data_IF_030516444267
#
_entry.id   IF_030516444267
#
_cell.length_a   1.000
_cell.length_b   1.000
_cell.length_c   1.000
_cell.angle_alpha   90.00
_cell.angle_beta   90.00
_cell.angle_gamma   90.00
#
_symmetry.space_group_name_H-M   'P 1'
#
loop_
_entity.id
_entity.type
_entity.pdbx_description
1 polymer ?
#
# COMPACT_ATOMS: atom_id res chain seq x y z
N UNK A 1 -42.59 15.49 -8.55
CA UNK A 1 -42.78 15.35 -7.26
C UNK A 1 -41.92 14.85 -6.78
N UNK A 2 -41.32 14.79 -5.46
CA UNK A 2 -40.92 13.92 -4.86
C UNK A 2 -41.28 13.77 -3.25
N UNK A 3 -42.20 12.37 -3.08
CA UNK A 3 -43.10 12.75 -2.36
C UNK A 3 -42.79 12.83 -0.41
N UNK A 4 -43.74 13.03 0.14
CA UNK A 4 -43.84 12.66 1.56
C UNK A 4 -43.50 10.89 2.13
N UNK A 5 -42.39 10.70 2.61
CA UNK A 5 -42.02 9.46 2.91
C UNK A 5 -40.96 8.87 2.67
N UNK A 6 -39.76 8.84 2.68
CA UNK A 6 -38.24 8.65 1.85
C UNK A 6 -38.36 7.15 2.58
N UNK A 7 -38.88 6.04 2.53
CA UNK A 7 -38.31 4.85 2.80
C UNK A 7 -37.31 4.38 1.99
N UNK A 8 -35.86 5.26 2.61
CA UNK A 8 -34.39 5.04 1.89
C UNK A 8 -34.39 3.16 2.31
N UNK A 9 -33.31 2.94 1.55
CA UNK A 9 -33.14 1.66 2.26
C UNK A 9 -32.09 1.98 2.90
N UNK A 10 -31.54 1.35 4.08
CA UNK A 10 -30.65 1.04 4.77
C UNK A 10 -29.50 0.71 4.22
N UNK A 11 -28.67 1.61 3.47
CA UNK A 11 -26.78 1.32 3.04
C UNK A 11 -26.02 1.61 3.80
N UNK A 12 -24.65 1.04 3.72
CA UNK A 12 -23.61 1.19 4.27
C UNK A 12 -22.94 2.15 3.37
N UNK A 13 -22.40 3.51 4.01
CA UNK A 13 -21.57 4.33 3.83
C UNK A 13 -19.99 3.90 4.00
N UNK A 14 -18.95 3.73 3.62
CA UNK A 14 -17.72 3.86 3.70
C UNK A 14 -16.78 4.97 3.08
N UNK A 15 -16.12 5.65 3.73
CA UNK A 15 -15.25 6.67 3.77
C UNK A 15 -13.72 6.42 3.83
N UNK A 16 -13.01 6.87 2.84
CA UNK A 16 -11.79 6.80 3.34
C UNK A 16 -11.14 8.31 3.25
N UNK A 17 -10.45 8.78 4.11
CA UNK A 17 -9.71 9.85 4.73
C UNK A 17 -8.32 9.77 3.53
N UNK A 18 -8.30 10.89 3.66
CA UNK A 18 -6.89 11.37 2.85
C UNK A 18 -5.56 10.26 3.65
N UNK A 19 -5.53 10.38 4.98
CA UNK A 19 -5.09 10.27 5.96
C UNK A 19 -4.76 8.34 6.13
N UNK A 20 -6.22 8.11 5.37
CA UNK A 20 -6.14 6.34 5.54
C UNK A 20 -7.12 6.02 6.33
N UNK A 21 -7.87 6.89 7.06
CA UNK A 21 -8.65 6.87 8.17
C UNK A 21 -10.53 6.05 7.44
N UNK A 22 -10.42 4.80 7.73
CA UNK A 22 -11.66 4.58 7.09
C UNK A 22 -13.27 4.66 8.24
N UNK A 23 -14.01 5.28 7.93
CA UNK A 23 -15.00 5.41 8.40
C UNK A 23 -16.77 4.83 8.05
N UNK A 24 -17.49 4.07 8.32
CA UNK A 24 -18.42 3.55 7.84
C UNK A 24 -19.41 3.73 9.03
N UNK A 25 -20.52 4.07 8.01
CA UNK A 25 -22.10 4.47 9.11
C UNK A 25 -23.09 4.35 7.98
N UNK A 26 -24.17 3.84 8.67
CA UNK A 26 -25.52 4.07 7.75
C UNK A 26 -25.76 4.71 7.51
N UNK A 27 -26.22 4.57 6.10
CA UNK A 27 -26.58 6.30 5.39
C UNK A 27 -28.61 5.38 4.59
N UNK A 28 -29.11 6.23 4.94
CA UNK A 28 -30.31 6.08 4.29
C UNK A 28 -30.61 7.45 2.39
N UNK A 29 -30.81 5.79 1.91
CA UNK A 29 -30.77 6.74 0.09
C UNK A 29 -31.20 5.72 -0.40
N UNK A 30 -32.37 5.81 -1.83
CA UNK A 30 -32.60 5.26 -2.75
C UNK A 30 -31.89 5.48 -4.47
N UNK A 31 -31.78 3.93 -4.62
CA UNK A 31 -31.09 4.11 -6.10
C UNK A 31 -31.48 3.82 -7.19
N UNK A 32 -32.11 5.09 -8.13
CA UNK A 32 -32.43 4.90 -8.88
C UNK A 32 -32.42 4.71 -10.07
N UNK A 33 -31.11 4.03 -10.22
CA UNK A 33 -30.52 2.94 -10.95
C UNK A 33 -29.60 3.98 -12.32
N UNK A 34 -28.39 3.61 -13.11
CA UNK A 34 -27.18 4.07 -13.38
C UNK A 34 -27.67 5.09 -14.24
N UNK A 35 -28.91 5.52 -14.41
CA UNK A 35 -28.93 6.68 -15.62
C UNK A 35 -29.67 7.92 -15.10
N UNK A 36 -30.21 7.77 -13.50
CA UNK A 36 -30.77 8.71 -12.61
C UNK A 36 -30.03 8.73 -11.77
N UNK A 37 -29.16 7.89 -11.21
CA UNK A 37 -28.21 7.88 -10.03
C UNK A 37 -28.95 7.69 -8.57
N UNK A 38 -28.10 7.80 -7.69
CA UNK A 38 -28.54 7.63 -6.20
C UNK A 38 -29.08 8.71 -5.35
N UNK A 39 -29.92 8.83 -4.95
CA UNK A 39 -30.42 10.10 -4.05
C UNK A 39 -30.73 9.56 -2.22
N UNK A 40 -30.34 10.90 -1.84
CA UNK A 40 -30.06 10.44 -0.19
C UNK A 40 -30.90 11.67 0.39
N UNK A 41 -31.15 12.11 1.89
CA UNK A 41 -31.67 12.88 2.41
C UNK A 41 -30.35 13.86 2.29
N UNK A 42 -31.45 15.53 2.04
CA UNK A 42 -31.03 16.58 2.03
C UNK A 42 -29.83 16.67 3.04
N UNK A 43 -30.12 16.89 4.03
CA UNK A 43 -29.01 16.53 5.19
C UNK A 43 -28.10 15.52 5.58
N UNK A 44 -27.64 14.55 4.38
CA UNK A 44 -26.87 13.08 4.14
C UNK A 44 -25.59 13.74 3.83
N UNK A 45 -24.68 13.36 5.29
CA UNK A 45 -23.02 13.32 4.49
C UNK A 45 -22.30 12.75 3.77
N UNK A 46 -22.35 13.10 2.33
CA UNK A 46 -22.29 11.83 1.58
C UNK A 46 -21.07 12.77 0.34
N UNK A 47 -20.01 12.55 0.37
CA UNK A 47 -18.82 13.05 -0.44
C UNK A 47 -18.44 12.56 -2.00
N UNK A 48 -17.77 13.03 -2.72
CA UNK A 48 -17.24 12.16 -3.94
C UNK A 48 -16.10 11.34 -3.36
N UNK A 49 -16.07 9.96 -4.07
CA UNK A 49 -15.50 8.86 -2.90
C UNK A 49 -16.44 8.47 -2.66
N UNK A 50 -16.79 8.43 -1.89
CA UNK A 50 -17.30 7.50 -0.84
C UNK A 50 -17.83 6.19 -1.85
N UNK A 51 -18.16 4.83 -0.92
CA UNK A 51 -18.33 3.75 -1.13
C UNK A 51 -19.98 3.57 -0.58
N UNK A 52 -20.42 3.52 -1.35
CA UNK A 52 -21.95 2.99 -0.54
C UNK A 52 -22.38 1.07 -0.89
N UNK A 53 -22.72 0.80 -0.29
CA UNK A 53 -23.16 -0.95 0.10
C UNK A 53 -24.27 -0.91 -0.05
N UNK A 54 -25.28 -1.55 -0.77
CA UNK A 54 -26.72 -1.93 -1.11
C UNK A 54 -26.46 -3.34 -0.88
N UNK A 55 -27.27 -3.85 -0.18
CA UNK A 55 -27.45 -5.80 -0.20
C UNK A 55 -28.80 -6.01 -1.56
N UNK A 56 -28.69 -6.45 -2.27
CA UNK A 56 -29.90 -6.72 -3.74
C UNK A 56 -31.04 -7.58 -3.07
N UNK A 57 -32.02 -7.16 -4.07
CA UNK A 57 -33.28 -8.74 -3.28
C UNK A 57 -32.58 -10.09 -3.70
N UNK A 58 -31.44 -10.40 -4.53
CA UNK A 58 -30.80 -11.79 -4.86
C UNK A 58 -29.77 -12.39 -3.66
N UNK A 59 -29.59 -11.29 -2.40
CA UNK A 59 -28.40 -11.25 -1.59
C UNK A 59 -27.38 -10.71 -1.92
N UNK A 60 -26.98 -10.75 -2.89
CA UNK A 60 -25.60 -9.76 -3.55
C UNK A 60 -25.45 -8.96 -2.67
N UNK A 61 -24.21 -8.05 -2.57
CA UNK A 61 -23.58 -6.56 -2.24
C UNK A 61 -23.22 -6.30 -3.43
N UNK A 62 -23.99 -5.12 -3.95
CA UNK A 62 -23.72 -3.94 -4.88
C UNK A 62 -23.10 -2.76 -4.06
N UNK A 63 -21.40 -2.62 -4.41
CA UNK A 63 -21.56 -1.55 -4.11
C UNK A 63 -20.41 -0.50 -5.42
N UNK A 64 -21.43 0.71 -4.80
CA UNK A 64 -21.36 2.45 -5.80
C UNK A 64 -20.33 3.10 -5.32
N UNK A 65 -19.28 3.58 -6.06
CA UNK A 65 -18.56 4.50 -5.66
C UNK A 65 -19.13 6.76 -6.33
N UNK A 66 -19.22 6.76 -5.69
CA UNK A 66 -20.41 8.12 -5.76
C UNK A 66 -18.76 8.86 -6.60
N UNK A 67 -19.32 9.53 -7.95
CA UNK A 67 -18.09 10.36 -8.94
C UNK A 67 -18.65 11.53 -8.69
N UNK A 68 -19.95 12.29 -8.14
CA UNK A 68 -20.53 13.61 -8.35
C UNK A 68 -21.64 13.72 -7.28
N UNK A 69 -22.00 14.43 -6.63
CA UNK A 69 -22.64 14.47 -5.63
C UNK A 69 -23.08 16.29 -5.60
N UNK A 70 -24.49 16.62 -6.13
CA UNK A 70 -25.20 17.68 -5.91
C UNK A 70 -26.21 17.74 -4.87
N UNK A 71 -26.06 18.84 -4.14
CA UNK A 71 -27.32 18.89 -3.20
C UNK A 71 -28.41 20.26 -3.88
N UNK A 72 -29.77 19.61 -4.36
CA UNK A 72 -30.54 20.43 -4.55
C UNK A 72 -31.74 21.19 -3.08
N UNK A 73 -31.28 22.52 -3.13
CA UNK A 73 -32.57 23.27 -2.08
C UNK A 73 -32.75 24.43 -2.79
N UNK A 74 -34.03 23.94 -2.76
CA UNK A 74 -34.69 25.18 -3.84
C UNK A 74 -34.85 27.00 -2.93
N UNK A 75 -34.25 27.62 -3.21
CA UNK A 75 -34.45 28.92 -2.38
C UNK A 75 -35.96 29.67 -2.15
N UNK A 76 -37.20 29.19 -2.68
CA UNK A 76 -38.58 29.66 -2.14
C UNK A 76 -39.14 28.17 -2.19
N UNK A 77 -38.91 27.47 -0.78
CA UNK A 77 -39.88 27.31 0.31
C UNK A 77 -40.82 26.03 -0.15
N UNK A 78 -40.43 25.19 -1.23
CA UNK A 78 -41.45 23.63 -0.93
C UNK A 78 -40.74 22.41 -0.64
N UNK A 79 -40.63 21.84 0.42
CA UNK A 79 -40.17 20.64 0.97
C UNK A 79 -40.26 19.33 -0.11
N UNK A 80 -41.16 19.72 -1.01
CA UNK A 80 -40.68 18.10 -1.92
C UNK A 80 -40.01 18.28 -3.11
N UNK A 81 -38.75 19.16 -2.87
CA UNK A 81 -37.81 18.86 -4.22
C UNK A 81 -36.32 19.14 -3.21
N UNK A 82 -36.04 18.89 -2.27
CA UNK A 82 -34.56 19.08 -1.37
C UNK A 82 -33.92 17.47 -1.57
N UNK A 83 -33.06 16.93 -2.42
CA UNK A 83 -32.48 15.79 -1.95
C UNK A 83 -31.19 16.05 -2.13
N UNK A 84 -30.09 15.15 -1.75
CA UNK A 84 -28.74 15.06 -2.40
C UNK A 84 -28.81 14.05 -3.33
N UNK A 85 -28.57 14.22 -4.54
CA UNK A 85 -28.15 13.40 -5.72
C UNK A 85 -26.76 13.14 -5.89
N UNK A 86 -26.50 11.72 -6.44
CA UNK A 86 -25.17 11.22 -6.82
C UNK A 86 -25.21 10.45 -7.92
N UNK A 87 -24.15 10.84 -9.28
CA UNK A 87 -23.92 10.09 -9.76
C UNK A 87 -22.73 9.01 -9.16
N UNK A 88 -22.83 7.40 -9.57
CA UNK A 88 -22.25 6.26 -9.12
C UNK A 88 -21.57 5.67 -10.19
N UNK A 89 -20.59 5.02 -10.09
CA UNK A 89 -20.06 3.85 -10.59
C UNK A 89 -20.10 2.77 -9.86
N UNK A 90 -20.22 1.60 -10.62
CA UNK A 90 -20.55 -0.03 -9.81
C UNK A 90 -19.12 -0.58 -9.35
N UNK A 91 -18.81 -0.66 -8.69
CA UNK A 91 -17.46 -1.16 -7.86
C UNK A 91 -17.97 -2.35 -7.97
N UNK A 92 -17.73 -3.26 -9.46
CA UNK A 92 -18.27 -4.88 -9.71
C UNK A 92 -16.63 -5.37 -8.80
N UNK A 93 -17.14 -6.36 -7.89
CA UNK A 93 -15.77 -7.15 -7.23
C UNK A 93 -15.13 -7.58 -7.79
N UNK A 94 -14.99 -7.91 -9.32
CA UNK A 94 -13.68 -7.80 -9.76
C UNK A 94 -12.82 -7.20 -10.51
N UNK A 95 -13.35 -5.75 -10.32
CA UNK A 95 -12.38 -4.53 -10.42
C UNK A 95 -11.34 -4.58 -8.97
N UNK A 96 -11.82 -4.54 -7.87
CA UNK A 96 -11.13 -4.14 -6.43
C UNK A 96 -9.73 -5.35 -6.24
N UNK A 97 -9.81 -6.53 -7.46
CA UNK A 97 -9.17 -7.92 -6.96
C UNK A 97 -7.86 -7.73 -8.59
N UNK A 98 -7.96 -6.46 -9.38
CA UNK A 98 -7.20 -6.48 -9.94
C UNK A 98 -5.99 -6.00 -9.29
N UNK A 99 -5.19 -7.04 -8.76
CA UNK A 99 -3.93 -6.75 -8.37
C UNK A 99 -3.33 -6.37 -9.65
N UNK A 100 -2.76 -5.37 -10.57
CA UNK A 100 -2.21 -4.58 -11.37
C UNK A 100 -1.54 -6.20 -11.95
N UNK A 101 -1.41 -6.49 -12.95
CA UNK A 101 -0.64 -7.45 -13.49
C UNK A 101 0.56 -7.10 -13.35
N UNK A 102 1.20 -8.24 -13.27
CA UNK A 102 2.16 -8.16 -12.25
C UNK A 102 3.58 -7.06 -12.93
N UNK A 103 4.05 -5.70 -13.23
CA UNK A 103 4.59 -5.19 -13.94
C UNK A 103 5.98 -5.73 -13.84
N UNK A 104 6.65 -6.41 -14.47
CA UNK A 104 7.80 -6.32 -14.70
C UNK A 104 8.70 -5.40 -14.99
N UNK A 105 9.76 -4.74 -14.12
CA UNK A 105 10.23 -3.47 -14.23
C UNK A 105 11.78 -3.99 -14.31
N UNK A 106 12.26 -3.83 -15.76
CA UNK A 106 13.44 -4.69 -16.84
C UNK A 106 14.38 -3.85 -15.73
N UNK A 107 15.66 -4.56 -15.45
CA UNK A 107 16.79 -4.08 -14.92
C UNK A 107 17.07 -4.23 -13.24
N UNK A 108 15.93 -4.21 -12.57
CA UNK A 108 15.74 -4.34 -11.76
C UNK A 108 15.82 -5.81 -11.25
N UNK A 109 16.37 -5.93 -9.71
CA UNK A 109 16.12 -7.32 -9.29
C UNK A 109 14.52 -7.97 -8.84
N UNK A 110 14.72 -9.40 -9.47
CA UNK A 110 13.42 -9.60 -9.38
C UNK A 110 12.26 -9.60 -8.75
N UNK A 111 12.70 -9.76 -7.20
CA UNK A 111 12.01 -9.51 -6.08
C UNK A 111 11.55 -7.92 -6.23
N UNK A 112 12.08 -7.30 -6.23
CA UNK A 112 11.98 -5.68 -6.35
C UNK A 112 10.94 -5.21 -6.78
N UNK A 113 11.20 -5.74 -8.42
CA UNK A 113 10.44 -5.86 -9.63
C UNK A 113 8.95 -6.30 -8.90
N UNK A 114 8.54 -7.41 -8.38
CA UNK A 114 7.62 -8.33 -8.04
C UNK A 114 7.00 -7.68 -6.52
N UNK A 115 7.74 -7.07 -5.75
CA UNK A 115 6.92 -6.21 -4.74
C UNK A 115 6.64 -4.49 -5.23
N UNK A 116 6.97 -4.03 -5.90
CA UNK A 116 7.16 -2.52 -6.03
C UNK A 116 6.49 -2.34 -7.45
N UNK A 117 6.53 -3.06 -8.37
CA UNK A 117 6.02 -2.46 -10.03
C UNK A 117 4.52 -2.54 -9.80
N UNK A 118 3.63 -2.97 -9.42
CA UNK A 118 2.29 -2.68 -9.33
C UNK A 118 1.87 -1.09 -8.84
N UNK A 119 2.64 -0.74 -8.08
CA UNK A 119 2.68 0.63 -7.47
C UNK A 119 2.97 1.52 -8.45
N UNK A 120 4.43 1.24 -8.78
CA UNK A 120 4.90 2.06 -10.05
C UNK A 120 3.80 2.18 -10.77
N UNK A 121 3.50 1.25 -11.71
CA UNK A 121 2.46 1.46 -12.81
C UNK A 121 1.09 2.49 -13.16
N UNK A 122 1.05 2.39 -11.11
CA UNK A 122 -0.09 3.35 -11.07
C UNK A 122 0.05 4.32 -10.17
N UNK A 123 1.64 4.93 -10.06
CA UNK A 123 2.10 6.32 -9.34
C UNK A 123 2.09 6.31 -8.20
N UNK A 124 1.71 5.55 -7.43
CA UNK A 124 2.19 5.15 -5.81
C UNK A 124 3.24 4.97 -5.61
N UNK A 125 3.89 5.77 -5.72
CA UNK A 125 5.43 5.65 -5.49
C UNK A 125 5.83 5.46 -4.01
N UNK A 126 5.47 6.27 -3.05
CA UNK A 126 5.47 5.53 -1.45
C UNK A 126 5.33 4.37 -1.48
N UNK A 127 4.51 4.07 -1.72
CA UNK A 127 3.99 2.55 -1.23
C UNK A 127 5.21 1.72 -2.20
N UNK A 128 5.23 2.18 -3.38
CA UNK A 128 6.40 1.03 -3.96
C UNK A 128 7.63 0.80 -3.07
N UNK A 129 8.26 2.00 -3.01
CA UNK A 129 9.63 2.26 -2.02
C UNK A 129 9.08 1.66 -0.44
N UNK A 130 8.03 1.88 -0.20
CA UNK A 130 8.20 0.98 1.35
C UNK A 130 8.43 -0.52 0.95
N UNK A 131 7.32 -0.94 0.27
CA UNK A 131 7.13 -2.28 -0.41
C UNK A 131 8.55 -3.15 -0.80
N UNK A 132 9.06 -2.18 -1.39
CA UNK A 132 11.01 -2.50 -1.94
C UNK A 132 11.19 -3.09 -0.54
N UNK A 133 11.82 -1.91 0.19
CA UNK A 133 12.41 -1.88 1.19
C UNK A 133 12.09 -3.01 2.28
N UNK A 134 10.21 -2.99 2.41
CA UNK A 134 10.02 -4.46 3.37
C UNK A 134 10.19 -5.73 2.91
N UNK A 135 10.15 -5.40 1.16
CA UNK A 135 10.79 -7.38 0.56
C UNK A 135 12.25 -7.23 0.96
N UNK A 136 13.32 -6.51 0.75
CA UNK A 136 14.40 -6.50 1.50
C UNK A 136 15.03 -7.07 2.87
N UNK A 137 13.72 -6.31 3.84
CA UNK A 137 13.71 -6.83 5.04
C UNK A 137 13.12 -8.08 5.53
N UNK A 138 12.88 -8.46 4.61
CA UNK A 138 11.72 -10.10 4.87
C UNK A 138 12.35 -10.92 4.49
N UNK A 139 13.35 -10.90 2.99
CA UNK A 139 14.79 -11.87 3.12
C UNK A 139 15.54 -11.51 3.61
N UNK A 140 16.13 -10.74 4.04
CA UNK A 140 17.16 -10.58 5.67
C UNK A 140 16.70 -11.59 6.80
N UNK A 141 15.07 -11.86 7.00
CA UNK A 141 14.44 -12.27 8.12
C UNK A 141 14.85 -13.75 7.78
N UNK A 142 14.42 -14.50 6.37
CA UNK A 142 14.01 -15.61 5.83
C UNK A 142 15.84 -15.99 5.86
N UNK A 143 16.63 -15.30 5.25
CA UNK A 143 18.19 -16.05 5.04
C UNK A 143 18.66 -16.40 6.67
N UNK A 144 18.22 -15.34 7.78
CA UNK A 144 19.04 -15.53 9.15
C UNK A 144 17.96 -16.46 10.06
N UNK A 145 17.27 -16.84 9.55
CA UNK A 145 15.85 -17.99 10.54
C UNK A 145 15.27 -17.04 11.67
N UNK A 146 14.98 -15.57 11.28
CA UNK A 146 14.19 -15.07 11.66
C UNK A 146 14.63 -14.49 12.71
N UNK A 147 15.70 -13.78 13.28
CA UNK A 147 16.60 -13.47 14.65
C UNK A 147 15.80 -12.75 15.61
N UNK A 148 15.67 -13.15 16.63
CA UNK A 148 14.45 -12.57 17.69
C UNK A 148 15.72 -11.97 18.93
N UNK A 149 15.08 -10.90 19.47
CA UNK A 149 15.63 -10.42 20.52
C UNK A 149 15.45 -10.80 21.69
N UNK A 150 15.94 -10.30 23.22
CA UNK A 150 16.34 -10.94 24.03
C UNK A 150 14.85 -11.22 25.04
N UNK A 151 13.86 -10.84 24.02
CA UNK A 151 12.36 -11.04 24.71
C UNK A 151 11.67 -11.54 23.78
N UNK A 152 12.59 -12.05 23.13
CA UNK A 152 11.68 -13.35 22.10
C UNK A 152 11.06 -13.21 20.98
N UNK A 153 11.06 -11.54 20.72
CA UNK A 153 10.59 -10.93 19.64
C UNK A 153 11.41 -10.69 18.43
N UNK A 154 10.41 -11.40 17.01
CA UNK A 154 11.56 -11.14 15.93
C UNK A 154 11.90 -9.39 15.45
N UNK A 155 13.62 -9.43 15.48
CA UNK A 155 14.01 -8.76 14.85
C UNK A 155 13.51 -8.13 13.56
N UNK A 156 13.63 -6.32 13.84
CA UNK A 156 12.89 -5.71 12.33
C UNK A 156 14.11 -4.58 12.64
N UNK A 157 13.74 -3.89 11.04
CA UNK A 157 14.48 -2.29 10.74
C UNK A 157 15.87 -2.50 11.08
N UNK A 158 16.10 -1.64 11.60
CA UNK A 158 17.30 -1.02 11.72
C UNK A 158 18.14 -1.78 12.77
N UNK A 159 17.30 -2.65 13.81
CA UNK A 159 17.64 -3.37 14.76
C UNK A 159 18.56 -4.91 13.96
N UNK A 160 17.47 -5.31 13.25
CA UNK A 160 17.52 -6.58 12.56
C UNK A 160 18.77 -6.25 11.67
N UNK A 161 19.09 -5.08 10.88
CA UNK A 161 20.54 -4.92 9.62
C UNK A 161 21.47 -5.00 10.93
N UNK A 162 21.64 -4.16 12.11
CA UNK A 162 22.87 -3.95 12.35
C UNK A 162 23.58 -5.87 13.48
N UNK A 163 22.28 -6.15 13.38
CA UNK A 163 22.84 -7.55 14.57
C UNK A 163 23.08 -8.66 12.90
N UNK A 164 22.65 -8.65 11.64
CA UNK A 164 22.60 -9.35 11.04
C UNK A 164 24.16 -9.27 10.21
N UNK A 165 24.21 -7.54 9.73
CA UNK A 165 25.40 -6.96 9.39
C UNK A 165 26.46 -6.43 10.06
N UNK A 166 26.68 -7.32 11.43
CA UNK A 166 27.83 -7.11 12.40
C UNK A 166 29.52 -6.91 12.11
N UNK A 167 29.91 -6.43 11.56
CA UNK A 167 31.25 -6.47 10.75
C UNK A 167 32.29 -6.96 11.74
N UNK A 168 32.25 -7.66 13.12
CA UNK A 168 32.79 -8.69 13.75
C UNK A 168 32.51 -10.00 13.58
N UNK A 169 31.20 -10.14 14.10
CA UNK A 169 30.17 -11.33 13.87
C UNK A 169 29.16 -11.59 12.33
N UNK A 170 29.45 -11.57 11.11
CA UNK A 170 28.27 -11.22 10.30
C UNK A 170 27.31 -12.51 10.04
N UNK A 171 25.70 -12.53 10.16
CA UNK A 171 25.50 -13.22 10.02
C UNK A 171 25.13 -14.20 8.16
N UNK A 172 25.70 -13.09 7.41
CA UNK A 172 25.21 -13.19 6.20
C UNK A 172 26.51 -11.90 5.53
N UNK A 173 27.33 -13.35 5.18
CA UNK A 173 28.55 -12.32 4.05
C UNK A 173 28.14 -12.24 2.70
N UNK A 174 28.16 -10.85 2.76
CA UNK A 174 27.29 -10.02 0.90
C UNK A 174 28.52 -10.08 0.45
N UNK A 175 29.46 -10.13 0.90
CA UNK A 175 31.19 -9.69 0.05
C UNK A 175 31.09 -9.86 -1.13
N UNK A 176 31.97 -8.87 -2.15
CA UNK A 176 32.08 -9.32 -3.63
C UNK A 176 33.14 -10.61 -3.63
N UNK A 177 32.63 -11.38 -4.35
CA UNK A 177 33.39 -12.77 -4.59
C UNK A 177 35.30 -12.43 -4.49
N UNK A 178 35.51 -11.22 -5.86
CA UNK A 178 36.84 -10.67 -6.46
C UNK A 178 37.80 -9.96 -5.26
N UNK A 179 36.94 -9.78 -3.97
CA UNK A 179 37.12 -8.63 -3.17
C UNK A 179 38.67 -9.13 -2.46
N UNK A 180 39.52 -8.18 -1.72
CA UNK A 180 40.53 -9.09 -1.12
C UNK A 180 40.28 -8.88 0.31
N UNK A 181 40.75 -9.12 1.47
CA UNK A 181 40.38 -9.12 3.04
C UNK A 181 40.07 -7.51 3.34
N UNK A 182 40.93 -6.48 2.97
CA UNK A 182 40.77 -4.98 3.27
C UNK A 182 39.28 -4.67 2.89
N UNK A 183 39.16 -4.95 1.44
CA UNK A 183 37.66 -4.58 0.87
C UNK A 183 36.43 -5.40 1.32
N UNK A 184 36.99 -6.71 1.52
CA UNK A 184 35.45 -7.13 2.56
C UNK A 184 35.23 -6.91 3.68
N UNK A 185 36.18 -6.05 4.08
CA UNK A 185 36.12 -5.25 5.75
C UNK A 185 35.42 -3.97 5.23
N UNK A 186 35.89 -3.48 4.36
CA UNK A 186 35.20 -2.09 4.01
C UNK A 186 33.44 -2.66 3.28
N UNK A 187 33.35 -3.48 3.00
CA UNK A 187 32.22 -3.58 1.84
C UNK A 187 31.01 -4.16 3.27
N UNK A 188 31.78 -4.89 4.17
CA UNK A 188 31.24 -5.21 5.61
C UNK A 188 30.27 -4.32 5.71
N UNK A 189 31.18 -3.53 6.48
CA UNK A 189 30.55 -2.16 7.17
C UNK A 189 29.70 -1.29 6.06
N UNK A 190 30.19 -1.05 5.26
CA UNK A 190 30.00 -0.09 4.08
C UNK A 190 28.13 -0.34 4.35
N UNK A 191 27.83 -1.62 3.72
CA UNK A 191 26.54 -2.76 2.91
C UNK A 191 26.04 -2.46 4.99
N UNK A 192 26.34 -2.66 5.87
CA UNK A 192 25.38 -2.54 6.80
C UNK A 192 24.78 -1.17 7.21
N UNK A 193 25.96 -0.56 6.97
CA UNK A 193 25.24 1.36 6.78
C UNK A 193 24.13 1.34 5.89
N UNK A 194 23.94 0.71 4.76
CA UNK A 194 23.21 0.67 3.62
C UNK A 194 22.23 0.38 3.93
N UNK A 195 22.46 -0.97 4.64
CA UNK A 195 20.91 -1.51 5.17
C UNK A 195 20.39 -0.91 6.41
N UNK A 196 20.90 -0.94 7.00
CA UNK A 196 20.54 0.49 8.27
C UNK A 196 19.77 1.61 7.73
N UNK A 197 20.19 2.11 6.76
CA UNK A 197 20.01 3.46 6.52
C UNK A 197 18.62 3.46 5.50
N UNK A 198 18.86 2.53 4.78
CA UNK A 198 17.41 1.82 3.50
C UNK A 198 16.47 1.61 4.56
N UNK A 199 16.73 1.37 5.48
CA UNK A 199 15.00 0.71 6.99
C UNK A 199 14.63 1.90 7.54
N UNK A 200 15.62 2.87 8.08
CA UNK A 200 15.27 3.96 8.97
C UNK A 200 14.63 5.23 8.13
N UNK A 201 15.70 5.37 6.37
CA UNK A 201 15.28 6.13 5.86
C UNK A 201 14.33 6.42 4.79
N UNK A 202 14.23 4.81 4.18
CA UNK A 202 13.36 4.67 3.43
C UNK A 202 12.02 3.80 3.89
N UNK A 203 12.62 2.68 4.37
CA UNK A 203 10.98 2.20 5.09
C UNK A 203 10.24 2.23 5.92
N UNK A 204 11.02 3.23 7.07
CA UNK A 204 10.77 3.61 8.52
C UNK A 204 9.64 5.03 8.51
N UNK A 205 10.13 5.54 7.26
CA UNK A 205 9.53 7.18 6.71
C UNK A 205 8.31 6.78 6.53
N UNK A 206 8.12 5.89 5.75
CA UNK A 206 7.24 5.65 4.48
C UNK A 206 5.57 4.96 5.53
N UNK A 207 5.98 3.80 6.10
CA UNK A 207 5.05 3.36 7.02
C UNK A 207 4.50 3.49 8.30
N UNK A 208 5.46 4.79 8.75
CA UNK A 208 4.86 5.41 10.17
C UNK A 208 4.63 6.97 10.15
N UNK A 209 4.81 7.64 8.93
CA UNK A 209 4.72 9.16 8.90
C UNK A 209 4.03 9.15 7.82
N UNK A 210 3.69 10.97 7.45
CA UNK A 210 2.53 11.05 6.32
C UNK A 210 3.25 10.86 4.91
N UNK A 211 2.29 10.57 3.82
CA UNK A 211 2.85 10.67 2.74
C UNK A 211 4.12 11.52 2.27
N UNK A 212 4.77 11.01 1.62
CA UNK A 212 6.06 12.04 1.25
C UNK A 212 5.98 12.81 0.17
N UNK A 213 5.22 12.07 -1.02
CA UNK A 213 4.46 12.63 -2.08
C UNK A 213 6.06 12.23 -2.94
N UNK A 214 6.78 11.54 -2.96
CA UNK A 214 8.08 10.90 -3.33
C UNK A 214 7.82 10.89 -5.27
N UNK A 215 8.60 11.47 -5.68
CA UNK A 215 8.74 11.56 -7.12
C UNK A 215 9.12 10.42 -7.99
N UNK A 216 8.59 10.09 -9.30
CA UNK A 216 9.01 9.32 -9.99
C UNK A 216 10.48 8.87 -9.87
N UNK A 217 10.87 9.78 -10.71
CA UNK A 217 12.35 9.40 -10.47
C UNK A 217 13.11 8.67 -9.46
N UNK A 218 12.82 9.80 -8.21
CA UNK A 218 13.18 9.06 -7.26
C UNK A 218 13.09 8.31 -6.44
N UNK A 219 11.97 7.75 -6.52
CA UNK A 219 11.46 6.11 -6.39
C UNK A 219 11.93 5.29 -7.29
N UNK A 220 12.37 5.59 -8.13
CA UNK A 220 12.95 4.48 -9.33
C UNK A 220 15.06 4.87 -8.76
N UNK A 221 15.38 5.99 -7.98
CA UNK A 221 16.96 6.02 -7.37
C UNK A 221 16.99 5.11 -6.09
N UNK A 222 15.64 5.07 -5.50
CA UNK A 222 15.61 4.21 -4.45
C UNK A 222 15.52 2.83 -4.24
N UNK A 223 14.34 2.25 -5.93
CA UNK A 223 14.06 1.04 -6.13
C UNK A 223 15.47 0.43 -6.90
N UNK A 224 15.96 1.13 -7.25
CA UNK A 224 17.61 0.37 -7.82
C UNK A 224 18.56 0.35 -6.57
N UNK A 225 18.22 1.28 -5.45
CA UNK A 225 19.13 0.81 -4.34
C UNK A 225 18.83 -0.05 -3.26
N UNK A 226 17.33 -0.35 -3.63
CA UNK A 226 17.02 -1.71 -2.82
C UNK A 226 17.52 -2.96 -3.80
N UNK A 227 17.31 -2.80 -5.39
CA UNK A 227 17.56 -4.25 -6.30
C UNK A 227 19.47 -4.08 -5.59
N UNK A 228 20.09 -3.20 -5.11
CA UNK A 228 21.66 -3.11 -5.33
C UNK A 228 21.65 -4.37 -4.29
N UNK A 229 20.80 -4.20 -2.84
CA UNK A 229 20.90 -4.59 -1.67
C UNK A 229 20.65 -6.07 -1.73
N UNK A 230 19.59 -5.90 -2.33
CA UNK A 230 18.98 -7.72 -3.23
C UNK A 230 19.98 -8.79 -3.83
N UNK A 231 21.02 -7.89 -4.26
CA UNK A 231 21.74 -9.03 -5.51
C UNK A 231 22.79 -9.20 -4.51
N UNK A 232 23.39 -7.95 -3.05
CA UNK A 232 23.79 -8.63 -2.36
C UNK A 232 24.06 -9.99 -1.85
N UNK A 233 22.46 -9.82 -1.03
CA UNK A 233 21.81 -11.13 -0.37
C UNK A 233 21.90 -12.28 -1.56
N UNK A 234 21.88 -11.98 -2.72
CA UNK A 234 21.85 -13.16 -3.09
C UNK A 234 23.64 -13.80 -3.16
N UNK A 235 24.96 -13.15 -2.72
CA UNK A 235 25.67 -13.48 -2.59
C UNK A 235 25.90 -14.06 -1.69
N UNK A 236 25.36 -13.86 -0.39
CA UNK A 236 25.01 -14.75 0.45
C UNK A 236 24.32 -15.73 0.84
N UNK A 237 23.39 -15.81 0.29
CA UNK A 237 22.33 -17.21 -0.02
C UNK A 237 23.13 -18.24 -0.82
N UNK A 238 23.96 -17.67 -1.71
CA UNK A 238 24.79 -18.29 -2.43
C UNK A 238 26.19 -19.29 -1.52
N UNK A 239 26.69 -18.54 -1.08
CA UNK A 239 27.47 -18.85 0.37
C UNK A 239 26.81 -19.78 1.60
N UNK A 240 25.79 -19.66 1.60
CA UNK A 240 24.75 -20.53 2.33
C UNK A 240 24.57 -21.56 1.48
N UNK A 241 24.16 -21.51 0.58
CA UNK A 241 23.72 -22.88 -0.22
C UNK A 241 25.03 -23.88 -0.27
N UNK A 242 26.52 -22.91 -0.81
CA UNK A 242 27.30 -23.53 -0.77
C UNK A 242 28.16 -24.49 0.36
N UNK A 243 27.84 -23.56 1.70
CA UNK A 243 28.35 -24.47 2.95
C UNK A 243 27.99 -25.60 3.64
N UNK A 244 26.67 -26.24 2.62
CA UNK A 244 26.18 -27.05 3.23
C UNK A 244 26.01 -28.54 2.53
N UNK A 245 27.13 -28.59 1.70
CA UNK A 245 27.85 -29.85 1.04
C UNK A 245 28.90 -30.23 1.78
#
# INVERSE_FOLDING_TARGET
MLPHGIKGKTMKLRRVADDGTVTEFDIQGQDLGQKDGITFSVDADVEVGDEVTETLPNGKLKTMRLLEVQVFQSPFGTKMLDHTSAKYEVVTGRAALRQPAPVSLPGLHQLISAASGSQIATRHYDDAVFNAFKAVEERVQALTGYPKNSKGQSEIGKRLMTTVFNEQNPLLDITSDNADAGQKDDEREGFKFLFMGGAQAFRNTRGHGPSLQTGEREAMEMLATASLLMRALDRAEARLSGGQQ
#
